data_IF_001122639209
#
_entry.id   IF_001122639209
#
_cell.length_a   1.000
_cell.length_b   1.000
_cell.length_c   1.000
_cell.angle_alpha   90.00
_cell.angle_beta   90.00
_cell.angle_gamma   90.00
#
_symmetry.space_group_name_H-M   'P 1'
#
loop_
_entity.id
_entity.type
_entity.pdbx_description
1 polymer ?
#
# COMPACT_ATOMS: atom_id res chain seq x y z
N UNK A 1 -50.52 -3.61 -14.62
CA UNK A 1 -49.11 -2.78 -14.92
C UNK A 1 -48.11 -3.40 -14.10
N UNK A 2 -46.77 -3.40 -14.09
CA UNK A 2 -46.31 -4.08 -13.69
C UNK A 2 -44.72 -3.37 -13.69
N UNK A 3 -44.90 -2.34 -12.59
CA UNK A 3 -43.56 -1.07 -12.32
C UNK A 3 -42.69 -1.15 -11.28
N UNK A 4 -42.92 -2.44 -10.60
CA UNK A 4 -42.37 -2.00 -8.94
C UNK A 4 -40.95 -2.43 -8.41
N UNK A 5 -40.80 -3.48 -10.06
CA UNK A 5 -39.34 -4.45 -9.52
C UNK A 5 -38.31 -3.29 -10.06
N UNK A 6 -38.40 -2.31 -11.20
CA UNK A 6 -37.51 -1.55 -11.26
C UNK A 6 -36.93 -0.12 -10.54
N UNK A 7 -37.62 -0.16 -9.47
CA UNK A 7 -37.39 0.91 -8.30
C UNK A 7 -36.38 0.55 -7.03
N UNK A 8 -36.87 -0.61 -7.02
CA UNK A 8 -36.38 -1.48 -5.97
C UNK A 8 -34.95 -2.19 -6.48
N UNK A 9 -34.97 -2.70 -7.97
CA UNK A 9 -33.46 -2.78 -8.16
C UNK A 9 -32.22 -1.98 -8.65
N UNK A 10 -32.96 -0.68 -8.95
CA UNK A 10 -32.33 0.67 -9.03
C UNK A 10 -32.03 1.20 -7.70
N UNK A 11 -32.81 1.04 -6.94
CA UNK A 11 -32.02 1.53 -5.35
C UNK A 11 -31.12 0.66 -4.93
N UNK A 12 -31.33 -0.74 -5.36
CA UNK A 12 -29.77 -1.60 -5.30
C UNK A 12 -28.40 -0.85 -5.09
N UNK A 13 -28.64 -0.36 -6.61
CA UNK A 13 -27.59 -0.23 -7.61
C UNK A 13 -26.79 0.72 -6.97
N UNK A 14 -28.01 1.88 -6.53
CA UNK A 14 -27.51 3.10 -5.93
C UNK A 14 -27.47 3.20 -4.52
N UNK A 15 -27.60 2.36 -3.86
CA UNK A 15 -26.63 1.93 -2.59
C UNK A 15 -25.60 1.16 -2.87
N UNK A 16 -25.58 0.34 -3.03
CA UNK A 16 -23.92 -0.29 -4.22
C UNK A 16 -22.92 0.05 -4.27
N UNK A 17 -23.07 1.57 -5.16
CA UNK A 17 -22.20 2.53 -5.98
C UNK A 17 -21.96 3.55 -4.31
N UNK A 18 -23.06 3.74 -3.94
CA UNK A 18 -22.87 5.14 -2.32
C UNK A 18 -21.91 4.08 -1.56
N UNK A 19 -22.12 2.88 -1.21
CA UNK A 19 -20.87 1.50 -0.56
C UNK A 19 -19.64 1.73 -1.16
N UNK A 20 -19.55 1.45 -2.56
CA UNK A 20 -18.52 1.45 -3.45
C UNK A 20 -17.61 2.56 -3.38
N UNK A 21 -18.20 3.79 -3.24
CA UNK A 21 -17.40 5.35 -3.33
C UNK A 21 -16.92 5.24 -1.68
N UNK A 22 -17.63 4.91 -0.68
CA UNK A 22 -17.50 5.30 0.46
C UNK A 22 -16.21 4.97 0.77
N UNK A 23 -15.36 6.86 1.45
CA UNK A 23 -13.94 6.64 1.69
C UNK A 23 -14.20 7.93 2.76
N UNK A 24 -13.38 7.64 3.82
CA UNK A 24 -12.46 8.66 4.16
C UNK A 24 -12.66 9.89 4.61
N UNK A 25 -13.13 11.15 4.49
CA UNK A 25 -13.44 12.37 4.51
C UNK A 25 -12.14 13.30 4.87
N UNK A 26 -10.73 13.66 4.10
CA UNK A 26 -9.91 14.91 4.90
C UNK A 26 -9.47 14.06 6.14
N UNK A 27 -9.79 15.00 7.04
CA UNK A 27 -9.50 14.86 8.47
C UNK A 27 -10.71 14.47 9.88
N UNK A 28 -11.64 13.93 9.24
CA UNK A 28 -12.83 13.64 10.07
C UNK A 28 -12.01 12.59 11.30
N UNK A 29 -12.83 12.53 12.28
CA UNK A 29 -12.27 11.97 13.56
C UNK A 29 -12.82 10.28 13.05
N UNK A 30 -12.40 9.30 13.99
CA UNK A 30 -12.35 7.99 13.47
C UNK A 30 -14.21 7.71 14.26
N UNK A 31 -14.81 8.55 15.53
CA UNK A 31 -15.55 8.41 15.58
C UNK A 31 -16.64 8.82 14.46
N UNK A 32 -16.20 9.80 13.86
CA UNK A 32 -17.42 10.58 12.80
C UNK A 32 -17.17 9.73 11.23
N UNK A 33 -16.02 9.10 11.25
CA UNK A 33 -16.26 8.31 10.30
C UNK A 33 -17.01 6.81 10.72
N UNK A 34 -16.85 6.12 11.59
CA UNK A 34 -18.03 5.28 12.14
C UNK A 34 -19.22 5.20 12.35
N UNK A 35 -19.45 6.92 12.18
CA UNK A 35 -21.18 7.19 12.13
C UNK A 35 -21.61 7.34 10.71
N UNK A 36 -20.87 7.35 10.13
CA UNK A 36 -21.34 7.32 8.63
C UNK A 36 -21.23 5.84 8.23
N UNK A 37 -19.85 5.26 8.19
CA UNK A 37 -19.82 4.30 8.09
C UNK A 37 -21.26 3.16 8.78
N UNK A 38 -21.49 2.80 9.73
CA UNK A 38 -22.71 2.78 10.57
C UNK A 38 -24.01 2.83 9.78
N UNK A 39 -24.40 3.96 9.53
CA UNK A 39 -25.77 4.14 8.82
C UNK A 39 -25.11 3.74 7.52
N UNK A 40 -24.27 4.06 6.73
CA UNK A 40 -24.49 2.89 5.32
C UNK A 40 -24.80 1.84 5.57
N UNK A 41 -24.08 0.99 6.19
CA UNK A 41 -24.47 -0.46 6.73
C UNK A 41 -26.18 -0.61 6.75
N UNK A 42 -26.66 0.56 8.09
CA UNK A 42 -27.84 0.70 7.63
C UNK A 42 -28.62 0.25 7.29
N UNK A 43 -28.48 1.29 6.37
CA UNK A 43 -28.86 1.79 4.65
C UNK A 43 -28.79 0.28 4.14
N UNK A 44 -27.57 -0.08 3.57
CA UNK A 44 -27.61 -1.25 2.99
C UNK A 44 -28.59 -2.13 3.26
N UNK A 45 -28.58 -2.53 5.11
CA UNK A 45 -29.90 -3.77 5.11
C UNK A 45 -30.83 -3.44 5.04
N UNK A 46 -31.51 -2.14 4.77
CA UNK A 46 -33.37 -1.36 4.98
C UNK A 46 -33.52 -1.85 3.17
N UNK A 47 -32.00 -2.36 2.19
CA UNK A 47 -32.30 -2.05 0.66
C UNK A 47 -32.35 -3.30 0.51
N UNK A 48 -32.24 -4.48 1.73
CA UNK A 48 -32.14 -5.62 1.10
C UNK A 48 -31.09 -6.33 0.66
N UNK A 49 -29.45 -5.22 0.88
CA UNK A 49 -28.48 -5.62 0.58
C UNK A 49 -27.78 -6.06 1.62
N UNK A 50 -27.42 -7.56 1.83
CA UNK A 50 -26.48 -7.97 2.89
C UNK A 50 -24.69 -8.37 2.19
N UNK A 51 -24.03 -7.82 3.31
CA UNK A 51 -22.60 -8.06 2.69
C UNK A 51 -22.14 -9.15 4.06
N UNK A 52 -20.88 -10.18 3.32
CA UNK A 52 -20.53 -10.80 4.91
C UNK A 52 -19.61 -10.24 5.73
N UNK A 53 -19.31 -10.07 6.59
CA UNK A 53 -18.86 -9.59 7.26
C UNK A 53 -17.14 -9.65 6.89
N UNK A 54 -16.79 -10.01 6.61
CA UNK A 54 -15.49 -9.91 6.18
C UNK A 54 -15.21 -8.85 5.36
N UNK A 55 -16.09 -8.89 4.53
CA UNK A 55 -16.48 -7.92 3.05
C UNK A 55 -16.54 -6.23 3.87
N UNK A 56 -17.43 -6.39 4.88
CA UNK A 56 -17.46 -5.05 5.45
C UNK A 56 -16.23 -4.21 6.67
N UNK A 57 -16.23 -5.32 7.04
CA UNK A 57 -14.51 -5.44 8.07
C UNK A 57 -13.44 -4.71 7.15
N UNK A 58 -13.25 -5.12 5.66
CA UNK A 58 -11.91 -5.08 5.31
C UNK A 58 -12.12 -3.63 4.31
N UNK A 59 -13.63 -3.28 3.98
CA UNK A 59 -14.30 -2.41 3.58
C UNK A 59 -14.20 -1.19 4.33
N UNK A 60 -14.58 -1.33 5.87
CA UNK A 60 -14.01 -0.26 6.79
C UNK A 60 -12.64 -0.13 6.99
N UNK A 61 -12.08 -0.89 7.71
CA UNK A 61 -10.35 -0.57 7.73
C UNK A 61 -9.75 -0.24 6.22
N UNK A 62 -9.66 -0.68 5.51
CA UNK A 62 -8.92 -0.16 3.71
C UNK A 62 -9.39 1.23 3.46
N UNK A 63 -10.76 1.96 4.00
CA UNK A 63 -11.33 3.45 3.23
C UNK A 63 -10.54 4.19 4.61
N UNK A 64 -9.73 3.63 5.40
CA UNK A 64 -9.05 5.23 6.53
C UNK A 64 -7.84 5.77 5.77
N UNK A 65 -8.09 6.86 6.35
CA UNK A 65 -6.82 7.90 5.57
C UNK A 65 -5.05 7.46 5.88
N UNK A 66 -4.18 7.86 5.18
CA UNK A 66 -2.96 6.75 5.05
C UNK A 66 -2.02 7.05 6.79
N UNK A 67 -2.50 8.58 7.08
CA UNK A 67 -2.38 9.02 8.61
C UNK A 67 -2.65 7.32 9.53
N UNK A 68 -3.18 6.64 9.83
CA UNK A 68 -4.06 5.23 10.02
C UNK A 68 -3.16 3.93 9.75
N UNK A 69 -2.58 3.84 8.53
CA UNK A 69 -1.81 2.79 8.35
C UNK A 69 -1.34 2.02 8.96
N UNK A 70 0.10 2.20 10.01
CA UNK A 70 0.43 1.95 10.60
C UNK A 70 -0.62 1.58 11.55
N UNK A 71 -1.76 1.42 12.41
CA UNK A 71 -2.68 0.94 12.93
C UNK A 71 -3.52 -0.18 12.09
N UNK A 72 -4.20 0.41 11.06
CA UNK A 72 -4.69 -0.50 10.65
C UNK A 72 -4.07 -1.93 10.69
N UNK A 73 -2.70 -1.57 9.93
CA UNK A 73 -2.08 -2.94 10.22
C UNK A 73 -1.95 -3.79 11.22
N UNK A 74 -1.85 -2.93 12.86
CA UNK A 74 -1.59 -3.58 13.86
C UNK A 74 -3.29 -4.63 14.17
N UNK A 75 -4.32 -3.56 13.53
CA UNK A 75 -5.60 -4.30 13.83
C UNK A 75 -6.08 -5.30 12.86
N UNK A 76 -5.47 -5.43 11.49
CA UNK A 76 -5.42 -6.55 10.87
C UNK A 76 -4.87 -7.79 11.68
N UNK A 77 -3.97 -7.58 12.06
CA UNK A 77 -2.92 -9.10 12.96
C UNK A 77 -3.80 -9.47 13.72
N UNK A 78 -4.30 -8.68 14.83
CA UNK A 78 -4.72 -9.22 16.06
C UNK A 78 -6.18 -9.42 15.64
N UNK A 79 -7.20 -8.80 14.95
CA UNK A 79 -9.00 -9.11 15.06
C UNK A 79 -8.73 -10.23 13.86
N UNK A 80 -9.69 -11.04 13.89
CA UNK A 80 -10.18 -11.75 13.00
C UNK A 80 -11.21 -10.97 12.09
N UNK A 81 -10.61 -10.61 10.71
CA UNK A 81 -11.58 -10.18 9.90
C UNK A 81 -12.66 -10.63 9.27
N UNK A 82 -12.74 -11.90 9.29
CA UNK A 82 -13.76 -13.06 9.31
C UNK A 82 -15.01 -12.91 10.40
N UNK A 83 -14.42 -12.93 11.37
CA UNK A 83 -15.45 -13.40 12.31
C UNK A 83 -15.79 -12.62 13.33
N UNK A 84 -15.07 -11.27 13.61
CA UNK A 84 -15.47 -9.94 14.41
C UNK A 84 -16.17 -8.97 13.77
N UNK A 85 -16.92 -8.16 13.80
CA UNK A 85 -17.41 -7.15 13.90
C UNK A 85 -16.88 -5.87 13.64
N UNK A 86 -17.25 -5.20 12.55
CA UNK A 86 -16.98 -3.62 12.24
C UNK A 86 -16.94 -2.94 14.05
N UNK A 87 -17.81 -2.71 14.18
CA UNK A 87 -17.91 -2.12 15.74
C UNK A 87 -17.03 -2.50 16.29
N UNK A 88 -16.56 -3.54 16.86
CA UNK A 88 -14.96 -4.15 17.56
C UNK A 88 -14.05 -3.73 17.17
N UNK A 89 -14.05 -3.57 15.22
CA UNK A 89 -13.06 -3.16 15.08
C UNK A 89 -12.86 -1.82 15.13
N UNK A 90 -13.72 -1.14 14.79
CA UNK A 90 -13.74 0.49 15.51
C UNK A 90 -13.58 0.11 16.79
N UNK A 91 -13.98 -0.78 18.26
CA UNK A 91 -13.53 -0.22 19.32
C UNK A 91 -11.80 -0.28 19.13
N UNK A 92 -11.42 -0.66 18.71
CA UNK A 92 -9.78 -1.56 18.92
C UNK A 92 -9.03 -0.24 18.11
N UNK A 93 -9.57 0.48 16.91
CA UNK A 93 -9.15 1.47 16.36
C UNK A 93 -9.04 2.79 17.04
N UNK A 94 -10.45 3.15 18.02
CA UNK A 94 -10.51 4.31 18.58
C UNK A 94 -9.27 4.20 19.83
N UNK A 95 -8.96 3.41 20.46
CA UNK A 95 -7.59 3.38 21.54
C UNK A 95 -6.29 4.51 20.66
N UNK A 96 -6.05 3.98 19.41
CA UNK A 96 -4.95 4.45 18.68
C UNK A 96 -5.12 6.04 18.20
N UNK A 97 -6.26 6.60 18.61
CA UNK A 97 -6.76 7.93 17.64
C UNK A 97 -5.48 8.79 17.98
N UNK A 98 -5.39 8.92 19.21
CA UNK A 98 -4.00 10.04 19.89
C UNK A 98 -2.78 9.69 18.88
N UNK A 99 -2.61 8.69 19.12
CA UNK A 99 -1.17 8.19 18.02
C UNK A 99 -1.53 8.17 16.88
N UNK A 100 -2.76 8.23 15.93
CA UNK A 100 -3.26 8.26 14.47
C UNK A 100 -2.96 9.79 14.35
N UNK A 101 -3.60 10.65 15.37
CA UNK A 101 -3.01 12.37 14.65
C UNK A 101 -1.88 12.55 14.96
N UNK A 102 -0.78 12.15 16.00
CA UNK A 102 0.66 12.74 16.39
C UNK A 102 0.92 12.27 14.73
N UNK A 103 0.27 10.99 14.06
CA UNK A 103 1.00 10.77 12.86
C UNK A 103 0.49 11.67 11.49
N UNK A 104 -0.17 12.11 11.45
CA UNK A 104 -1.28 13.16 11.14
C UNK A 104 -0.22 14.97 10.81
N UNK A 105 0.03 14.99 11.98
CA UNK A 105 0.59 16.34 12.66
C UNK A 105 1.87 16.06 12.04
N UNK A 106 2.41 14.83 11.97
CA UNK A 106 3.89 15.19 12.00
C UNK A 106 4.09 15.24 10.30
N UNK A 107 2.71 14.15 9.41
CA UNK A 107 3.05 14.01 7.66
C UNK A 107 2.61 15.53 7.76
N UNK A 108 2.16 16.46 8.39
CA UNK A 108 1.72 18.04 7.71
C UNK A 108 3.28 18.62 8.07
N UNK A 109 3.50 18.06 9.07
CA UNK A 109 5.21 18.87 9.31
C UNK A 109 5.86 19.07 8.35
N UNK A 110 6.55 17.95 7.82
CA UNK A 110 7.15 17.20 7.05
C UNK A 110 6.38 17.50 5.78
N UNK A 111 5.31 17.92 5.33
CA UNK A 111 5.00 18.50 3.97
C UNK A 111 5.18 19.97 4.42
N UNK A 112 5.06 20.85 4.99
CA UNK A 112 5.05 22.31 5.41
C UNK A 112 6.76 22.75 5.21
N UNK A 113 7.62 21.68 5.37
CA UNK A 113 8.75 21.78 5.62
C UNK A 113 9.60 21.64 4.14
N UNK A 114 8.96 21.95 3.16
CA UNK A 114 10.14 22.58 2.37
C UNK A 114 10.76 24.33 2.44
N UNK A 115 11.98 24.04 2.25
CA UNK A 115 13.11 24.23 2.52
C UNK A 115 13.45 24.87 0.95
N UNK A 116 13.08 26.26 0.83
CA UNK A 116 12.98 26.77 -0.30
C UNK A 116 14.67 26.48 -0.79
N UNK A 117 14.43 25.79 -1.85
CA UNK A 117 16.05 25.34 -2.67
C UNK A 117 16.86 26.53 -2.60
N UNK A 118 16.56 27.73 -3.12
CA UNK A 118 17.10 29.14 -3.14
C UNK A 118 17.40 29.39 -1.90
N UNK A 119 17.18 29.92 -0.74
CA UNK A 119 16.92 29.68 0.49
C UNK A 119 18.59 28.86 0.94
N UNK A 120 18.59 27.67 0.56
CA UNK A 120 19.92 27.17 1.04
C UNK A 120 21.20 27.60 0.21
N UNK A 121 21.19 27.65 -1.15
CA UNK A 121 21.84 28.41 -2.07
C UNK A 121 22.71 29.91 -1.07
N UNK A 122 21.63 30.39 -0.75
CA UNK A 122 21.89 31.66 -0.11
C UNK A 122 22.60 31.92 1.12
N UNK A 123 22.67 31.17 1.32
CA UNK A 123 24.21 31.00 3.12
C UNK A 123 24.90 30.32 2.66
N UNK A 124 25.61 29.52 1.52
CA UNK A 124 26.47 29.27 1.49
C UNK A 124 27.47 30.22 0.57
N UNK A 125 27.56 31.27 0.59
CA UNK A 125 27.93 32.40 0.06
C UNK A 125 28.81 33.11 0.95
N UNK A 126 29.63 32.96 1.91
CA UNK A 126 31.35 33.26 1.81
C UNK A 126 32.01 33.64 1.10
N UNK A 127 31.77 35.31 1.04
CA UNK A 127 32.74 35.77 -0.26
C UNK A 127 33.99 35.22 -0.40
N UNK A 128 34.90 35.09 -1.50
CA UNK A 128 35.80 35.40 -1.32
C UNK A 128 36.91 36.27 -1.66
N UNK A 129 37.78 36.69 -1.16
CA UNK A 129 38.25 37.85 -1.17
C UNK A 129 39.13 38.06 -2.34
N UNK A 130 39.03 39.00 -3.49
CA UNK A 130 39.94 39.99 -4.46
C UNK A 130 40.30 38.67 -5.98
N UNK A 131 39.74 39.67 -6.69
CA UNK A 131 40.59 38.92 -8.29
C UNK A 131 42.13 39.60 -8.84
N UNK A 132 41.97 39.02 -9.70
CA UNK A 132 41.80 39.77 -11.02
C UNK A 132 41.55 39.12 -12.34
N UNK A 133 40.75 39.25 -13.22
CA UNK A 133 40.38 39.75 -14.50
C UNK A 133 40.30 38.23 -15.34
N UNK A 134 39.76 38.35 -16.48
CA UNK A 134 39.04 37.30 -17.17
C UNK A 134 39.53 36.66 -18.58
N UNK A 135 39.30 35.57 -18.59
CA UNK A 135 39.45 34.45 -20.23
C UNK A 135 38.18 34.09 -19.98
N UNK A 136 37.71 33.91 -21.16
CA UNK A 136 36.50 33.30 -21.96
C UNK A 136 36.71 32.02 -22.04
N UNK A 137 36.11 30.64 -21.21
CA UNK A 137 36.17 29.82 -22.26
C UNK A 137 34.70 29.24 -21.29
N UNK A 138 33.66 29.20 -22.94
CA UNK A 138 32.52 28.82 -22.98
C UNK A 138 32.77 27.25 -22.98
N UNK A 139 31.73 26.30 -23.00
CA UNK A 139 31.50 24.79 -23.02
C UNK A 139 32.58 23.92 -22.00
N UNK A 140 32.05 23.99 -21.01
CA UNK A 140 32.32 22.74 -20.40
C UNK A 140 30.65 21.46 -20.31
N UNK A 141 31.29 20.20 -21.13
CA UNK A 141 30.43 19.28 -21.58
C UNK A 141 29.30 19.23 -20.61
N UNK A 142 27.95 19.04 -21.57
CA UNK A 142 26.75 18.15 -20.89
C UNK A 142 27.36 16.84 -20.13
N UNK A 143 27.95 16.05 -20.91
CA UNK A 143 28.20 14.80 -20.59
C UNK A 143 28.65 14.95 -18.93
N UNK A 144 30.02 16.03 -18.68
CA UNK A 144 30.23 15.81 -17.48
C UNK A 144 29.05 16.54 -15.86
N UNK A 145 28.11 16.88 -16.54
CA UNK A 145 26.96 17.19 -15.45
C UNK A 145 26.03 16.52 -15.54
N UNK A 146 25.80 15.26 -16.29
CA UNK A 146 25.29 14.09 -16.89
C UNK A 146 25.85 12.76 -15.63
N UNK A 147 26.99 12.70 -15.81
CA UNK A 147 28.25 11.93 -14.97
C UNK A 147 28.27 12.23 -13.38
N UNK A 148 27.95 13.42 -13.06
CA UNK A 148 28.21 13.94 -11.90
C UNK A 148 26.22 13.72 -11.38
N UNK A 149 25.31 14.08 -11.96
CA UNK A 149 23.92 14.13 -12.02
C UNK A 149 24.13 11.98 -11.76
N UNK A 150 24.74 11.28 -12.06
CA UNK A 150 24.17 10.11 -12.32
C UNK A 150 24.89 9.45 -10.92
N UNK A 151 26.15 10.17 -10.81
CA UNK A 151 26.89 9.81 -9.55
C UNK A 151 26.74 10.30 -7.90
N UNK A 152 25.22 10.99 -8.43
CA UNK A 152 24.63 11.61 -7.02
C UNK A 152 23.59 10.38 -6.88
N UNK A 153 22.90 10.35 -7.86
CA UNK A 153 21.68 9.24 -7.87
C UNK A 153 22.20 7.74 -7.52
N UNK A 154 23.64 7.58 -7.60
CA UNK A 154 24.04 5.93 -7.42
C UNK A 154 24.40 6.38 -5.47
N UNK A 155 24.95 7.82 -5.24
CA UNK A 155 25.43 7.54 -4.00
C UNK A 155 23.95 7.32 -3.09
N UNK A 156 22.98 8.33 -4.02
CA UNK A 156 21.49 8.33 -2.63
C UNK A 156 20.98 6.95 -2.56
N UNK A 157 21.45 5.86 -3.91
CA UNK A 157 20.85 4.49 -3.81
C UNK A 157 21.49 3.84 -2.57
N UNK A 158 22.99 4.23 -2.82
CA UNK A 158 23.70 3.29 -1.95
C UNK A 158 23.23 3.30 -0.46
N UNK A 159 22.95 4.44 0.29
CA UNK A 159 22.52 4.85 1.16
C UNK A 159 21.59 3.85 1.67
N UNK A 160 20.18 4.13 1.05
CA UNK A 160 19.23 3.17 1.17
C UNK A 160 19.67 1.80 1.31
N UNK A 161 20.60 1.05 0.86
CA UNK A 161 20.73 -0.78 0.79
C UNK A 161 21.52 -0.51 2.41
N UNK A 162 22.15 0.14 2.66
CA UNK A 162 22.33 -0.26 4.10
C UNK A 162 21.49 -0.06 5.34
N UNK A 163 20.03 -0.10 5.13
CA UNK A 163 19.14 -0.29 5.95
C UNK A 163 18.38 -1.51 5.65
N UNK A 164 18.83 -2.32 4.71
CA UNK A 164 18.44 -3.66 4.54
C UNK A 164 18.85 -4.89 4.60
N UNK A 165 19.12 -6.29 4.99
CA UNK A 165 19.96 -6.86 4.48
C UNK A 165 19.79 -7.09 3.16
N UNK A 166 20.65 -7.54 2.35
CA UNK A 166 20.79 -7.95 0.75
C UNK A 166 19.62 -9.03 0.85
N UNK A 167 18.19 -9.45 0.13
CA UNK A 167 17.93 -10.28 -0.58
C UNK A 167 18.64 -11.40 -1.70
N UNK A 168 18.68 -12.05 -0.92
CA UNK A 168 19.75 -12.82 -1.46
C UNK A 168 18.26 -13.88 -2.54
N UNK A 169 17.98 -13.04 -3.49
CA UNK A 169 17.29 -13.20 -4.99
C UNK A 169 17.86 -14.52 -5.57
N UNK A 170 18.50 -15.65 -5.08
CA UNK A 170 18.43 -16.77 -5.45
C UNK A 170 17.07 -17.24 -6.14
N UNK A 171 16.38 -16.41 -7.30
CA UNK A 171 15.60 -17.58 -8.08
C UNK A 171 16.08 -19.22 -7.69
N UNK A 172 15.17 -20.06 -6.61
CA UNK A 172 15.20 -21.40 -7.02
C UNK A 172 14.27 -21.52 -8.14
N UNK A 173 14.26 -21.57 -9.60
CA UNK A 173 13.36 -22.23 -10.08
C UNK A 173 13.17 -23.54 -9.40
N UNK A 174 12.21 -23.39 -8.76
CA UNK A 174 10.98 -24.06 -8.96
C UNK A 174 10.43 -24.41 -10.03
N UNK A 175 11.08 -25.42 -10.67
CA UNK A 175 9.99 -26.09 -11.55
C UNK A 175 9.44 -27.15 -11.13
N UNK A 176 7.87 -26.92 -11.19
CA UNK A 176 7.24 -27.60 -10.52
C UNK A 176 6.99 -28.98 -11.78
N UNK A 177 7.50 -29.98 -11.32
CA UNK A 177 6.65 -31.03 -12.46
C UNK A 177 5.65 -31.20 -13.82
N UNK A 178 5.51 -30.85 -14.58
CA UNK A 178 4.52 -31.09 -15.56
C UNK A 178 3.57 -32.16 -15.01
N UNK A 179 2.56 -31.93 -14.33
CA UNK A 179 1.25 -32.93 -14.61
C UNK A 179 0.76 -33.06 -15.75
N UNK A 180 0.97 -34.30 -16.16
CA UNK A 180 0.21 -35.09 -17.51
C UNK A 180 -1.17 -35.50 -17.27
N UNK A 181 -2.27 -34.78 -17.76
CA UNK A 181 -3.45 -35.49 -17.43
C UNK A 181 -4.27 -36.57 -18.74
N UNK A 182 -4.26 -37.53 -18.66
CA UNK A 182 -4.68 -38.54 -19.93
C UNK A 182 -6.10 -38.84 -19.71
N UNK A 183 -7.10 -38.57 -20.22
CA UNK A 183 -8.19 -39.30 -20.30
C UNK A 183 -8.59 -40.51 -21.41
N UNK A 184 -8.76 -41.80 -20.38
CA UNK A 184 -9.79 -42.77 -20.96
C UNK A 184 -10.79 -43.00 -20.27
N UNK A 185 -11.49 -43.94 -21.46
CA UNK A 185 -12.88 -44.29 -20.76
C UNK A 185 -13.66 -43.64 -20.21
N UNK A 186 -13.42 -41.90 -19.54
CA UNK A 186 -14.18 -41.41 -18.93
C UNK A 186 -13.68 -41.62 -17.37
N UNK A 187 -12.52 -41.79 -16.88
CA UNK A 187 -11.87 -41.27 -15.82
C UNK A 187 -10.80 -40.76 -15.84
N UNK A 188 -10.44 -39.45 -15.08
CA UNK A 188 -9.29 -38.97 -14.91
C UNK A 188 -8.52 -39.52 -14.44
N UNK A 189 -7.39 -39.43 -14.56
CA UNK A 189 -5.61 -40.54 -14.13
C UNK A 189 -5.00 -39.56 -13.83
N UNK A 190 -4.81 -38.30 -12.76
CA UNK A 190 -3.48 -37.80 -12.80
C UNK A 190 -2.25 -38.49 -11.92
N UNK A 191 -1.05 -38.94 -12.82
CA UNK A 191 0.62 -39.21 -12.37
C UNK A 191 1.58 -38.21 -12.26
N UNK A 192 1.76 -38.05 -10.90
CA UNK A 192 2.87 -37.08 -10.68
C UNK A 192 4.35 -37.89 -10.99
N UNK A 193 5.17 -38.02 -12.22
CA UNK A 193 6.30 -38.05 -12.04
C UNK A 193 7.35 -37.35 -11.26
N UNK A 194 8.12 -38.22 -10.36
CA UNK A 194 9.11 -37.70 -9.37
C UNK A 194 10.41 -38.19 -10.33
N UNK A 195 11.65 -37.37 -10.65
CA UNK A 195 12.73 -37.45 -11.35
C UNK A 195 13.59 -37.77 -9.85
N UNK A 196 13.82 -38.95 -9.58
CA UNK A 196 14.80 -39.12 -8.16
C UNK A 196 16.00 -39.10 -9.12
N UNK A 197 16.96 -38.12 -7.73
CA UNK A 197 18.45 -37.93 -8.65
C UNK A 197 18.99 -39.07 -7.84
N UNK A 198 20.26 -39.79 -8.23
CA UNK A 198 21.19 -40.48 -8.07
C UNK A 198 21.41 -40.48 -6.45
N UNK A 199 21.28 -41.27 -5.50
CA UNK A 199 22.01 -41.04 -3.89
C UNK A 199 23.38 -41.50 -4.11
N UNK A 200 24.58 -40.38 -3.14
CA UNK A 200 25.93 -40.89 -2.70
C UNK A 200 26.13 -41.53 -1.64
N UNK A 201 26.43 -42.78 -2.34
CA UNK A 201 26.79 -43.73 -1.52
C UNK A 201 28.13 -43.21 -0.81
N UNK A 202 28.35 -42.87 0.45
CA UNK A 202 29.24 -43.17 1.44
C UNK A 202 29.72 -44.60 1.57
N UNK A 203 31.05 -44.80 1.68
CA UNK A 203 31.95 -45.89 1.91
C UNK A 203 32.40 -45.53 3.75
N UNK A 204 32.54 -46.60 4.68
CA UNK A 204 32.50 -47.15 5.54
C UNK A 204 34.24 -46.81 5.79
#
# INVERSE_FOLDING_TARGET
MKGSGKTLERQKEDMFDEYERFRANGNESIQDYFIRFHKLVNDMKVTQIDLPKHQLNTKFVNNLPAYWSKYVSYTKNVMNMSADNYVDIFTLLRTYEPHALKSLKKLEQSSSSDVDPLAYLAKSSTPPQSSPKPTTQAAQTHEEALMATMQQLANLLSGFQKQFPPNNNQIRASSKPKSQATVQAGQIVTETVQRSAPGNVGKQ
#
